data_IF_408427265459
#
_entry.id   IF_408427265459
#
_cell.length_a   1.000
_cell.length_b   1.000
_cell.length_c   1.000
_cell.angle_alpha   90.00
_cell.angle_beta   90.00
_cell.angle_gamma   90.00
#
_symmetry.space_group_name_H-M   'P 1'
#
loop_
_entity.id
_entity.type
_entity.pdbx_description
1 polymer ?
#
# COMPACT_ATOMS: atom_id res chain seq x y z
N UNK A 1 -25.06 13.21 -18.17
CA UNK A 1 -24.02 12.57 -18.73
C UNK A 1 -23.03 12.98 -16.80
N UNK A 2 -22.95 11.78 -16.47
CA UNK A 2 -21.86 11.55 -15.27
C UNK A 2 -20.76 11.88 -15.56
N UNK A 3 -20.18 12.50 -15.00
CA UNK A 3 -18.74 12.57 -15.63
C UNK A 3 -17.73 11.54 -14.80
N UNK A 4 -17.84 10.71 -15.71
CA UNK A 4 -16.48 9.78 -14.73
C UNK A 4 -14.94 10.32 -13.79
N UNK A 5 -14.74 10.66 -13.38
CA UNK A 5 -13.68 11.15 -12.68
C UNK A 5 -12.40 10.19 -12.45
N UNK A 6 -12.00 9.83 -13.70
CA UNK A 6 -10.43 9.24 -13.53
C UNK A 6 -9.64 9.38 -12.42
N UNK A 7 -9.11 8.28 -11.61
CA UNK A 7 -7.96 8.10 -10.55
C UNK A 7 -6.64 7.24 -11.41
N UNK A 8 -5.73 7.47 -9.99
CA UNK A 8 -4.45 6.51 -10.49
C UNK A 8 -4.61 5.44 -10.78
N UNK A 9 -5.78 4.40 -10.10
CA UNK A 9 -6.09 3.28 -10.21
C UNK A 9 -6.80 2.39 -11.61
N UNK A 10 -7.54 3.66 -11.85
CA UNK A 10 -8.35 4.20 -13.38
C UNK A 10 -7.22 3.85 -14.73
N UNK A 11 -6.15 4.88 -14.47
CA UNK A 11 -4.58 5.21 -15.38
C UNK A 11 -4.11 4.05 -15.08
N UNK A 12 -3.62 3.13 -14.22
CA UNK A 12 -2.65 1.82 -13.85
C UNK A 12 -3.93 0.68 -14.60
N UNK A 13 -5.13 0.48 -14.38
CA UNK A 13 -6.04 -0.18 -14.84
C UNK A 13 -6.09 -0.55 -16.45
N UNK A 14 -5.52 0.93 -17.16
CA UNK A 14 -6.15 1.07 -18.57
C UNK A 14 -4.89 0.86 -19.13
N UNK A 15 -3.94 1.28 -18.77
CA UNK A 15 -2.38 0.57 -19.22
C UNK A 15 -2.04 -0.46 -19.40
N UNK A 16 -2.59 -1.19 -18.34
CA UNK A 16 -2.27 -2.60 -18.47
C UNK A 16 -3.51 -3.32 -19.11
N UNK A 17 -4.76 -2.82 -19.24
CA UNK A 17 -5.30 -3.46 -20.48
C UNK A 17 -4.81 -3.38 -21.93
N UNK A 18 -4.08 -2.28 -21.95
CA UNK A 18 -3.48 -1.47 -23.51
C UNK A 18 -2.17 -2.17 -23.77
N UNK A 19 -1.56 -3.03 -22.85
CA UNK A 19 -0.51 -3.68 -22.64
C UNK A 19 -0.65 -5.12 -22.80
N UNK A 20 -2.34 -5.44 -22.33
CA UNK A 20 -2.46 -7.21 -22.52
C UNK A 20 -2.26 -7.36 -21.22
N UNK A 21 -1.22 -6.61 -19.82
CA UNK A 21 -0.38 -7.03 -18.91
C UNK A 21 -1.57 -7.85 -17.62
N UNK A 22 -0.86 -8.79 -16.64
CA UNK A 22 -1.98 -8.72 -15.60
C UNK A 22 -0.97 -7.68 -14.65
N UNK A 23 -2.02 -7.12 -13.46
CA UNK A 23 -1.89 -6.13 -12.27
C UNK A 23 -0.76 -6.99 -11.22
N UNK A 24 0.15 -6.59 -11.05
CA UNK A 24 0.60 -6.71 -9.46
C UNK A 24 0.43 -6.17 -8.68
N UNK A 25 -0.02 -6.45 -7.58
CA UNK A 25 -0.26 -5.65 -6.27
C UNK A 25 -0.39 -6.15 -5.03
N UNK A 26 0.88 -5.83 -4.68
CA UNK A 26 1.42 -5.88 -3.06
C UNK A 26 0.42 -5.57 -1.78
N UNK A 27 0.17 -6.39 -1.22
CA UNK A 27 -0.11 -5.79 -0.15
C UNK A 27 1.36 -5.83 1.26
N UNK A 28 1.33 -4.73 2.30
CA UNK A 28 1.93 -4.42 3.41
C UNK A 28 0.90 -4.39 4.42
N UNK A 29 1.63 -4.29 5.47
CA UNK A 29 0.57 -3.59 6.94
C UNK A 29 2.05 -2.96 7.11
N UNK A 30 1.29 -1.60 7.29
CA UNK A 30 1.79 -0.56 7.37
C UNK A 30 2.75 -0.64 9.05
N UNK A 31 3.85 -0.08 9.26
CA UNK A 31 4.95 0.28 10.32
C UNK A 31 4.90 -1.15 10.97
N UNK A 32 5.23 -2.53 9.70
CA UNK A 32 5.91 -3.96 9.76
C UNK A 32 6.89 -3.66 9.29
N UNK A 33 8.44 -3.78 9.96
CA UNK A 33 8.81 -3.73 11.51
C UNK A 33 8.45 -1.95 11.61
N UNK A 34 8.54 -1.39 10.95
CA UNK A 34 8.67 0.34 11.36
C UNK A 34 8.11 0.96 10.14
N UNK A 35 8.04 2.39 10.32
CA UNK A 35 7.29 3.25 9.65
C UNK A 35 7.97 3.81 8.46
N UNK A 36 9.67 3.76 8.66
CA UNK A 36 10.31 3.61 8.03
C UNK A 36 10.23 3.12 6.72
N UNK A 37 10.35 1.88 7.46
CA UNK A 37 10.37 1.01 6.19
C UNK A 37 9.58 0.44 5.46
N UNK A 38 8.14 0.91 6.15
CA UNK A 38 7.24 0.48 5.18
C UNK A 38 7.22 1.90 4.04
N UNK A 39 8.08 2.84 4.08
CA UNK A 39 8.26 3.58 3.28
C UNK A 39 9.39 3.45 2.24
N UNK A 40 10.25 2.72 2.48
CA UNK A 40 11.16 2.53 1.69
C UNK A 40 10.89 0.90 0.78
N UNK A 41 9.93 0.24 1.35
CA UNK A 41 8.98 -0.77 0.92
C UNK A 41 8.20 0.31 -0.60
N UNK A 42 6.89 0.98 -0.11
CA UNK A 42 6.69 1.36 -1.08
C UNK A 42 7.35 1.71 -2.22
N UNK A 43 8.66 2.35 -2.08
CA UNK A 43 9.43 2.75 -3.49
C UNK A 43 10.27 1.60 -3.79
N UNK A 44 10.33 0.65 -3.19
CA UNK A 44 10.79 -0.33 -3.88
C UNK A 44 9.81 -1.12 -4.67
N UNK A 45 9.02 -1.42 -4.31
CA UNK A 45 7.99 -1.80 -4.89
C UNK A 45 7.44 -1.07 -6.54
N UNK A 46 7.04 -0.08 -5.98
CA UNK A 46 6.86 1.14 -7.71
C UNK A 46 8.43 0.94 -8.59
N UNK A 47 9.22 1.00 -7.80
CA UNK A 47 10.84 0.31 -8.61
C UNK A 47 10.95 -0.89 -9.34
N UNK A 48 9.97 -2.00 -8.71
CA UNK A 48 10.55 -3.63 -9.22
C UNK A 48 9.08 -3.69 -9.76
N UNK A 49 8.28 -2.44 -10.35
CA UNK A 49 7.20 -3.13 -11.28
C UNK A 49 5.97 -3.04 -10.66
N UNK A 50 5.39 -3.17 -9.25
CA UNK A 50 3.89 -3.07 -8.92
C UNK A 50 3.18 -1.91 -9.76
N UNK A 51 1.53 -2.32 -9.64
CA UNK A 51 1.24 -1.64 -10.25
C UNK A 51 -0.10 -0.61 -9.74
N UNK A 52 -0.18 -1.09 -8.63
CA UNK A 52 -0.65 -0.56 -6.73
C UNK A 52 -0.48 -1.00 -5.87
N UNK A 53 -0.01 -0.19 -4.91
CA UNK A 53 0.30 -0.84 -3.78
C UNK A 53 -0.79 -0.94 -2.34
N UNK A 54 -1.71 -2.11 -2.04
CA UNK A 54 -2.42 -1.84 -0.41
C UNK A 54 -1.63 -1.88 0.91
N UNK A 55 -1.89 -0.49 1.21
CA UNK A 55 -1.39 -0.59 2.68
C UNK A 55 -2.26 -0.84 4.24
N UNK A 56 -2.12 -2.40 4.29
CA UNK A 56 -3.03 -2.64 5.26
C UNK A 56 -3.09 -1.90 6.29
N UNK A 57 -3.75 -1.19 7.15
CA UNK A 57 -3.87 -0.65 8.64
C UNK A 57 -3.48 -1.76 10.25
N UNK A 58 -3.10 -1.83 10.34
CA UNK A 58 -3.02 -2.70 11.80
C UNK A 58 -3.93 -3.04 12.71
N UNK A 59 -4.59 -4.34 12.32
CA UNK A 59 -5.86 -4.29 13.86
C UNK A 59 -5.24 -5.56 15.14
N UNK A 60 -6.30 -4.98 16.09
CA UNK A 60 -5.63 -5.82 17.12
C UNK A 60 -6.47 -7.16 16.82
N UNK A 61 -7.15 -7.31 16.31
CA UNK A 61 -8.24 -8.65 15.77
C UNK A 61 -8.59 -8.99 14.35
N UNK A 62 -7.75 -9.02 13.75
CA UNK A 62 -7.79 -9.30 12.09
C UNK A 62 -8.48 -10.76 12.42
N UNK A 63 -9.48 -10.73 12.35
CA UNK A 63 -10.55 -12.25 12.12
C UNK A 63 -10.09 -12.87 10.75
N UNK A 64 -9.80 -11.96 9.62
CA UNK A 64 -9.86 -12.69 8.20
C UNK A 64 -8.19 -12.81 7.57
N UNK A 65 -7.59 -12.46 8.62
CA UNK A 65 -6.10 -12.81 7.97
C UNK A 65 -5.28 -14.24 8.67
N UNK A 66 -4.91 -14.73 7.44
CA UNK A 66 -3.95 -15.28 8.21
C UNK A 66 -2.76 -15.02 9.07
N UNK A 67 -2.17 -15.95 9.67
CA UNK A 67 -0.84 -16.00 10.37
C UNK A 67 0.06 -15.14 10.31
N UNK A 68 0.50 -14.99 9.22
CA UNK A 68 1.57 -14.16 8.74
C UNK A 68 1.41 -12.34 9.17
N UNK A 69 -0.02 -12.34 8.12
CA UNK A 69 -0.58 -11.23 8.26
C UNK A 69 -0.89 -10.36 10.16
N UNK A 70 -1.61 -11.64 10.73
CA UNK A 70 -1.76 -11.62 11.87
C UNK A 70 -0.31 -11.06 12.99
N UNK A 71 0.60 -11.81 12.72
CA UNK A 71 1.82 -11.27 13.10
C UNK A 71 2.66 -10.09 12.72
N UNK A 72 2.49 -9.52 11.80
CA UNK A 72 2.72 -8.28 11.00
C UNK A 72 1.97 -7.69 11.84
N UNK A 73 0.30 -7.45 11.40
CA UNK A 73 0.02 -6.30 12.51
C UNK A 73 0.18 -6.44 14.14
N UNK A 74 0.34 -7.91 14.59
CA UNK A 74 0.95 -7.65 16.05
C UNK A 74 2.33 -6.83 16.33
N UNK A 75 3.45 -7.12 15.51
CA UNK A 75 4.44 -6.11 15.84
C UNK A 75 3.95 -4.74 15.52
N UNK A 76 3.64 -4.17 14.00
CA UNK A 76 2.53 -2.69 13.85
C UNK A 76 2.36 -2.58 15.45
N UNK A 77 1.60 -3.06 15.78
CA UNK A 77 0.63 -2.56 16.93
C UNK A 77 1.78 -2.63 18.40
N UNK A 78 2.54 -2.83 18.61
CA UNK A 78 3.30 -3.23 19.24
C UNK A 78 4.50 -2.10 19.22
N UNK A 79 4.98 -1.51 18.25
CA UNK A 79 5.59 -0.64 17.82
C UNK A 79 4.92 0.63 17.82
N UNK A 80 3.65 0.86 17.86
CA UNK A 80 2.61 2.34 18.84
C UNK A 80 2.12 2.44 17.40
N UNK A 81 1.98 2.07 16.09
CA UNK A 81 1.32 2.08 14.51
C UNK A 81 0.09 2.52 14.43
N UNK A 82 -0.64 3.47 14.04
CA UNK A 82 -1.63 3.91 14.40
C UNK A 82 -2.70 4.50 12.81
N UNK A 83 -4.05 4.38 12.82
CA UNK A 83 -4.34 5.22 11.35
C UNK A 83 -3.23 6.26 10.73
N UNK A 84 -2.97 7.44 11.67
CA UNK A 84 -2.41 8.48 10.98
C UNK A 84 -1.21 7.89 11.17
N UNK A 85 -0.28 7.13 11.14
CA UNK A 85 1.14 6.82 10.30
C UNK A 85 0.47 5.72 9.39
N UNK A 86 -0.65 5.18 9.04
CA UNK A 86 -0.74 4.84 7.42
C UNK A 86 -1.02 6.08 6.62
N UNK A 87 -1.82 6.94 6.96
CA UNK A 87 -1.81 8.19 6.22
C UNK A 87 -0.84 9.10 6.10
N UNK A 88 0.04 9.12 6.77
CA UNK A 88 1.82 9.85 6.88
C UNK A 88 2.78 9.27 5.92
N UNK A 89 2.80 7.39 6.56
CA UNK A 89 3.33 6.88 5.02
C UNK A 89 3.15 7.31 3.77
N UNK A 90 2.27 7.14 3.16
CA UNK A 90 0.94 7.64 1.89
C UNK A 90 1.93 9.05 1.32
N UNK A 91 1.71 9.93 2.46
CA UNK A 91 1.90 11.57 2.54
C UNK A 91 3.48 11.62 2.16
N UNK A 92 4.21 10.91 2.89
CA UNK A 92 5.69 11.03 2.96
C UNK A 92 5.92 10.28 1.78
N UNK A 93 5.30 9.09 1.00
CA UNK A 93 5.75 8.56 -0.08
C UNK A 93 5.72 9.31 -1.20
N UNK A 94 4.27 10.33 -1.34
CA UNK A 94 3.87 11.11 -2.16
C UNK A 94 4.83 11.95 -2.17
N UNK A 95 5.29 13.19 -1.01
CA UNK A 95 6.16 13.88 -1.26
C UNK A 95 7.82 13.81 -1.69
N UNK A 96 7.94 12.20 -1.42
CA UNK A 96 9.19 11.52 -2.00
C UNK A 96 9.15 11.55 -3.32
N UNK A 97 7.90 11.70 -4.34
CA UNK A 97 7.81 11.56 -5.50
C UNK A 97 7.32 10.02 -5.87
N UNK A 98 6.72 9.44 -5.28
CA UNK A 98 5.84 8.10 -5.43
C UNK A 98 4.40 8.54 -6.09
N UNK A 99 4.45 8.01 -8.09
CA UNK A 99 3.03 8.21 -8.35
C UNK A 99 2.08 6.74 -8.40
N UNK A 100 2.71 5.51 -8.12
CA UNK A 100 1.98 4.49 -7.67
C UNK A 100 0.68 4.46 -6.74
N UNK A 101 -0.58 4.55 -7.42
CA UNK A 101 -1.67 4.43 -6.79
C UNK A 101 -1.56 3.74 -5.21
#
# INVERSE_FOLDING_TARGET
>A
MSTVISNRLDAAFEQLRASGETALIPFITVGDPTLDVTVQLLHGMEKAGANAIELGIPYSDPLADGPIIERASARALQGGTTIRHGLEAARRARAEGAKIP
#
